data_IF_166170743211
#
_entry.id   IF_166170743211
#
_cell.length_a   1.000
_cell.length_b   1.000
_cell.length_c   1.000
_cell.angle_alpha   90.00
_cell.angle_beta   90.00
_cell.angle_gamma   90.00
#
_symmetry.space_group_name_H-M   'P 1'
#
loop_
_entity.id
_entity.type
_entity.pdbx_description
1 polymer ?
#
# COMPACT_ATOMS: atom_id res chain seq x y z
N UNK A 1 8.89 -19.96 -6.78
CA UNK A 1 7.18 -19.97 -7.68
C UNK A 1 6.81 -21.64 -7.55
N UNK A 2 6.88 -22.78 -7.14
CA UNK A 2 6.15 -23.82 -6.97
C UNK A 2 5.61 -23.90 -5.07
N UNK A 3 6.47 -23.33 -4.36
CA UNK A 3 6.09 -23.29 -3.05
C UNK A 3 4.97 -21.85 -3.18
N UNK A 4 4.57 -20.95 -3.90
CA UNK A 4 3.52 -19.89 -3.80
C UNK A 4 2.31 -20.39 -4.43
N UNK A 5 2.15 -21.60 -5.56
CA UNK A 5 1.24 -21.93 -6.14
C UNK A 5 1.03 -22.89 -5.53
N UNK A 6 1.52 -24.00 -4.53
CA UNK A 6 1.09 -24.72 -3.50
C UNK A 6 0.01 -24.19 -2.68
N UNK A 7 0.75 -23.14 -1.64
CA UNK A 7 0.09 -22.32 -1.01
C UNK A 7 -1.35 -21.49 -1.25
N UNK A 8 -0.99 -21.11 -2.53
CA UNK A 8 -2.06 -19.90 -3.25
C UNK A 8 -3.54 -21.19 -3.40
N UNK A 9 -2.85 -22.68 -3.82
CA UNK A 9 -3.93 -23.29 -4.08
C UNK A 9 -4.66 -24.14 -2.95
N UNK A 10 -3.92 -24.25 -1.94
CA UNK A 10 -4.15 -24.86 -0.88
C UNK A 10 -5.50 -23.61 0.18
N UNK A 11 -4.82 -23.12 0.14
CA UNK A 11 -5.90 -21.46 0.43
C UNK A 11 -7.31 -21.72 -0.35
N UNK A 12 -6.73 -21.81 -1.64
CA UNK A 12 -8.23 -21.35 -2.50
C UNK A 12 -9.41 -22.39 -2.50
N UNK A 13 -8.59 -23.90 -2.52
CA UNK A 13 -9.19 -24.98 -1.69
C UNK A 13 -10.10 -24.52 -0.40
N UNK A 14 -9.46 -24.09 0.68
CA UNK A 14 -9.95 -24.02 1.59
C UNK A 14 -10.48 -23.07 1.82
N UNK A 15 -11.13 -21.97 0.61
CA UNK A 15 -11.93 -20.86 0.83
C UNK A 15 -13.50 -21.36 -0.18
N UNK A 16 -13.10 -22.75 -1.24
CA UNK A 16 -13.89 -23.21 -1.83
C UNK A 16 -14.89 -24.37 -0.53
N UNK A 17 -13.92 -24.96 -0.03
CA UNK A 17 -14.80 -25.92 1.23
C UNK A 17 -15.55 -25.01 2.08
N UNK A 18 -15.43 -23.95 2.88
CA UNK A 18 -15.70 -23.46 3.62
C UNK A 18 -16.90 -23.06 2.85
N UNK A 19 -16.67 -22.12 2.40
CA UNK A 19 -18.10 -21.41 1.24
C UNK A 19 -19.07 -22.69 0.58
N UNK A 20 -18.29 -23.09 0.04
CA UNK A 20 -20.00 -24.60 -0.33
C UNK A 20 -20.29 -25.77 0.44
N UNK A 21 -19.32 -26.32 1.12
CA UNK A 21 -19.54 -27.70 1.60
C UNK A 21 -19.75 -27.89 3.11
N UNK A 22 -19.12 -26.23 3.95
CA UNK A 22 -19.08 -26.12 4.86
C UNK A 22 -20.57 -25.31 5.14
N UNK A 23 -20.23 -24.21 4.71
CA UNK A 23 -21.37 -22.71 5.30
C UNK A 23 -22.62 -22.62 4.48
N UNK A 24 -22.14 -22.91 3.21
CA UNK A 24 -23.78 -22.74 2.07
C UNK A 24 -24.36 -24.46 2.54
N UNK A 25 -23.56 -25.63 2.71
CA UNK A 25 -24.04 -26.90 3.20
C UNK A 25 -24.91 -27.20 4.46
N UNK A 26 -24.36 -26.16 5.49
CA UNK A 26 -25.41 -25.74 6.56
C UNK A 26 -26.40 -24.90 6.64
N UNK A 27 -26.65 -24.10 6.43
CA UNK A 27 -27.60 -23.03 5.68
C UNK A 27 -27.64 -22.41 4.76
N UNK A 28 -27.92 -22.74 3.65
CA UNK A 28 -27.66 -22.33 2.19
C UNK A 28 -28.55 -20.84 2.16
N UNK A 29 -29.25 -20.60 2.78
CA UNK A 29 -30.70 -19.92 2.52
C UNK A 29 -29.92 -18.22 3.44
N UNK A 30 -29.35 -18.64 4.55
CA UNK A 30 -28.93 -17.91 5.73
C UNK A 30 -27.76 -16.99 4.91
N UNK A 31 -26.63 -17.57 4.50
CA UNK A 31 -25.42 -18.01 4.48
C UNK A 31 -25.52 -17.30 3.08
N UNK A 32 -26.04 -17.44 1.88
CA UNK A 32 -25.78 -16.76 0.64
C UNK A 32 -26.38 -15.33 0.88
N UNK A 33 -27.60 -15.12 1.40
CA UNK A 33 -28.09 -14.11 2.05
C UNK A 33 -26.77 -12.83 2.86
N UNK A 34 -26.39 -13.30 3.65
CA UNK A 34 -25.27 -12.92 4.39
C UNK A 34 -24.08 -12.92 3.44
N UNK A 35 -23.71 -13.86 2.54
CA UNK A 35 -22.60 -13.29 1.65
C UNK A 35 -22.88 -12.33 0.62
N UNK A 36 -24.17 -12.30 0.03
CA UNK A 36 -24.28 -10.90 -0.73
C UNK A 36 -24.87 -9.30 0.03
N UNK A 37 -24.79 -9.97 1.20
CA UNK A 37 -25.22 -8.12 1.68
C UNK A 37 -23.79 -7.57 2.66
N UNK A 38 -22.79 -8.62 2.53
CA UNK A 38 -21.80 -8.19 3.70
C UNK A 38 -20.63 -7.63 2.71
N UNK A 39 -19.75 -6.58 2.25
CA UNK A 39 -18.63 -6.01 1.86
C UNK A 39 -17.61 -7.55 1.40
N UNK A 40 -17.44 -8.06 2.82
CA UNK A 40 -16.45 -9.23 2.95
C UNK A 40 -16.96 -10.21 2.62
N UNK A 41 -18.16 -10.84 2.30
CA UNK A 41 -18.95 -11.39 1.28
C UNK A 41 -19.06 -11.67 0.14
N UNK A 42 -18.93 -10.33 -0.37
CA UNK A 42 -18.38 -9.98 -1.98
C UNK A 42 -17.01 -10.58 -1.86
N UNK A 43 -16.28 -10.38 -1.51
CA UNK A 43 -14.78 -10.89 -1.32
C UNK A 43 -14.76 -12.26 -1.75
N UNK A 44 -15.22 -13.52 -1.01
CA UNK A 44 -15.94 -14.75 -1.05
C UNK A 44 -16.34 -15.18 -2.24
N UNK A 45 -17.35 -13.97 -2.42
CA UNK A 45 -17.92 -14.28 -4.19
C UNK A 45 -17.15 -14.33 -5.05
N UNK A 46 -16.26 -13.14 -4.99
CA UNK A 46 -15.15 -12.86 -6.73
C UNK A 46 -14.21 -13.86 -6.14
N UNK A 47 -13.89 -14.59 -5.24
CA UNK A 47 -12.95 -15.52 -5.26
C UNK A 47 -13.73 -16.96 -5.89
N UNK A 48 -14.56 -17.30 -6.46
CA UNK A 48 -15.72 -18.30 -7.11
C UNK A 48 -14.48 -18.44 -8.68
N UNK A 49 -14.29 -17.17 -8.79
CA UNK A 49 -13.95 -18.09 -10.03
C UNK A 49 -12.47 -18.85 -10.33
N UNK A 50 -11.57 -18.05 -9.53
CA UNK A 50 -10.38 -18.56 -8.78
C UNK A 50 -9.90 -19.97 -8.71
N UNK A 51 -10.55 -20.52 -7.50
CA UNK A 51 -10.57 -21.52 -6.65
C UNK A 51 -11.38 -22.51 -7.60
N UNK A 52 -12.70 -22.44 -8.81
CA UNK A 52 -13.10 -23.34 -9.71
C UNK A 52 -12.27 -23.75 -10.65
N UNK A 53 -10.94 -22.71 -10.82
CA UNK A 53 -9.70 -23.08 -12.04
C UNK A 53 -8.96 -22.96 -11.06
N UNK A 54 -8.18 -23.89 -9.60
CA UNK A 54 -7.69 -23.84 -8.59
C UNK A 54 -6.23 -24.13 -9.48
N UNK A 55 -6.30 -24.92 -10.74
CA UNK A 55 -5.56 -25.75 -11.54
C UNK A 55 -4.46 -24.47 -12.72
N UNK A 56 -4.57 -23.34 -12.28
CA UNK A 56 -4.34 -22.30 -13.00
C UNK A 56 -4.12 -21.14 -11.86
N UNK A 57 -3.29 -21.39 -10.81
CA UNK A 57 -3.53 -20.84 -10.10
C UNK A 57 -2.10 -19.69 -10.55
N UNK A 58 -1.27 -19.43 -11.29
CA UNK A 58 -0.40 -18.72 -11.44
C UNK A 58 -1.17 -17.57 -12.79
N UNK A 59 -2.54 -18.10 -13.49
CA UNK A 59 -2.34 -17.30 -15.07
C UNK A 59 -3.31 -15.73 -14.22
N UNK A 60 -3.97 -16.44 -12.59
CA UNK A 60 -4.89 -15.52 -11.82
C UNK A 60 -4.31 -14.40 -11.30
N UNK A 61 -2.92 -14.68 -11.11
CA UNK A 61 -1.72 -13.80 -10.56
C UNK A 61 -0.92 -13.02 -10.90
N UNK A 62 -0.64 -11.84 -10.91
CA UNK A 62 0.46 -10.81 -10.92
C UNK A 62 1.36 -11.03 -10.11
N UNK A 63 2.63 -11.92 -10.34
CA UNK A 63 3.73 -11.97 -9.73
C UNK A 63 4.84 -10.78 -10.20
N UNK A 64 4.15 -9.89 -10.96
CA UNK A 64 4.95 -8.98 -11.67
C UNK A 64 4.86 -7.73 -10.31
N UNK A 65 5.97 -6.70 -10.16
CA UNK A 65 6.25 -6.46 -8.88
C UNK A 65 5.22 -5.36 -8.40
N UNK A 66 3.96 -5.68 -7.75
CA UNK A 66 2.98 -4.32 -6.86
C UNK A 66 4.04 -3.98 -6.05
N UNK A 67 4.89 -4.77 -5.12
CA UNK A 67 5.98 -4.81 -3.97
C UNK A 67 6.90 -5.65 -3.80
N UNK A 68 8.17 -5.53 -3.98
CA UNK A 68 8.99 -6.51 -3.85
C UNK A 68 9.85 -5.22 -1.89
N UNK A 69 10.23 -6.20 -1.33
CA UNK A 69 10.75 -5.67 -0.27
C UNK A 69 12.14 -6.69 0.07
N UNK A 70 13.43 -6.01 0.14
CA UNK A 70 14.54 -6.67 0.45
C UNK A 70 15.74 -6.39 0.04
N UNK A 71 17.01 -6.73 -0.11
CA UNK A 71 17.11 -7.62 0.32
C UNK A 71 17.19 -8.05 2.05
N UNK A 72 16.42 -8.88 2.23
CA UNK A 72 16.47 -9.36 3.72
C UNK A 72 17.74 -9.80 4.14
N UNK A 73 18.56 -10.42 5.05
CA UNK A 73 19.47 -10.83 5.36
C UNK A 73 20.66 -11.85 4.75
N UNK A 74 19.42 -12.43 3.88
CA UNK A 74 19.79 -13.75 3.38
C UNK A 74 20.02 -13.48 1.62
N UNK A 75 20.01 -12.08 1.08
CA UNK A 75 19.47 -11.55 -0.23
C UNK A 75 18.26 -12.03 -1.03
N UNK A 76 17.30 -12.05 -0.10
CA UNK A 76 16.21 -12.56 -0.80
C UNK A 76 15.31 -11.17 -0.38
N UNK A 77 14.55 -11.41 -2.06
CA UNK A 77 13.20 -10.40 -1.99
C UNK A 77 11.80 -11.46 -1.75
N UNK A 78 10.79 -10.15 -0.98
CA UNK A 78 9.47 -10.79 -0.61
C UNK A 78 8.49 -10.04 -1.70
N UNK A 79 8.11 -10.82 -2.27
CA UNK A 79 6.87 -10.44 -3.45
C UNK A 79 5.63 -10.83 -2.99
N UNK A 80 5.06 -9.24 -2.85
CA UNK A 80 3.41 -9.44 -2.65
C UNK A 80 2.76 -9.81 -3.72
N UNK A 81 2.28 -10.97 -4.18
CA UNK A 81 1.52 -11.04 -5.49
C UNK A 81 -0.16 -10.03 -5.75
N UNK A 82 -0.72 -9.42 -6.45
CA UNK A 82 -1.94 -9.11 -6.75
C UNK A 82 -2.70 -10.09 -7.25
N UNK A 83 -3.95 -9.74 -7.61
CA UNK A 83 -4.55 -10.51 -8.36
C UNK A 83 -4.66 -9.65 -9.91
N UNK A 84 -5.00 -10.36 -11.14
CA UNK A 84 -5.22 -10.06 -12.43
C UNK A 84 -6.33 -9.11 -12.51
N UNK A 85 -6.20 -8.48 -13.20
CA UNK A 85 -7.79 -8.05 -13.72
C UNK A 85 -8.22 -9.16 -14.40
N UNK A 86 -9.88 -8.84 -14.66
CA UNK A 86 -10.32 -10.07 -15.65
C UNK A 86 -9.71 -9.77 -16.99
N UNK A 87 -9.73 -8.86 -17.71
CA UNK A 87 -9.07 -8.86 -19.14
C UNK A 87 -7.96 -9.15 -19.21
N UNK A 88 -6.93 -9.22 -18.28
CA UNK A 88 -5.61 -9.70 -17.86
C UNK A 88 -5.53 -11.52 -17.73
N UNK A 89 -6.64 -11.97 -17.61
CA UNK A 89 -6.73 -13.42 -17.86
C UNK A 89 -7.65 -13.91 -18.36
N UNK A 90 -7.75 -15.33 -18.95
CA UNK A 90 -8.33 -16.25 -20.20
C UNK A 90 -9.42 -16.21 -19.68
N UNK A 91 -10.55 -16.31 -20.49
CA UNK A 91 -11.74 -16.08 -20.39
C UNK A 91 -12.43 -17.34 -19.97
N UNK A 92 -11.64 -18.54 -20.33
CA UNK A 92 -11.85 -19.96 -19.18
C UNK A 92 -11.66 -19.82 -17.97
N UNK A 93 -11.18 -19.17 -17.22
CA UNK A 93 -11.11 -19.03 -15.78
C UNK A 93 -12.80 -18.67 -15.31
N UNK A 94 -13.31 -17.56 -16.36
CA UNK A 94 -14.74 -17.27 -16.03
C UNK A 94 -15.91 -17.87 -16.79
N UNK A 95 -15.15 -19.40 -16.78
CA UNK A 95 -16.12 -20.21 -17.92
C UNK A 95 -17.14 -21.23 -16.64
N UNK A 96 -18.68 -20.81 -16.35
CA UNK A 96 -19.70 -21.25 -15.48
C UNK A 96 -19.67 -20.24 -14.31
N UNK A 97 -19.17 -18.91 -14.26
CA UNK A 97 -19.01 -18.31 -12.85
C UNK A 97 -20.59 -17.16 -13.00
N UNK A 98 -21.21 -16.96 -12.16
CA UNK A 98 -22.29 -16.24 -12.70
C UNK A 98 -22.30 -15.33 -12.51
N UNK A 99 -22.96 -14.09 -13.48
CA UNK A 99 -22.79 -12.84 -13.75
C UNK A 99 -22.31 -11.94 -12.82
N UNK A 100 -22.61 -12.08 -10.91
CA UNK A 100 -22.29 -11.92 -10.05
C UNK A 100 -21.62 -12.14 -9.13
N UNK A 101 -20.89 -12.95 -9.46
CA UNK A 101 -19.51 -13.32 -9.25
C UNK A 101 -18.18 -13.02 -10.13
N UNK A 102 -18.90 -12.77 -11.37
CA UNK A 102 -17.59 -12.44 -12.51
C UNK A 102 -17.45 -10.47 -11.88
N UNK A 103 -18.90 -10.17 -11.76
CA UNK A 103 -18.69 -8.58 -11.55
C UNK A 103 -18.26 -8.20 -9.79
N UNK A 104 -18.02 -8.97 -8.82
CA UNK A 104 -17.54 -9.12 -7.12
C UNK A 104 -16.17 -9.32 -7.14
N UNK A 105 -15.76 -10.20 -8.51
CA UNK A 105 -14.31 -10.18 -9.07
C UNK A 105 -13.78 -8.95 -9.23
N UNK A 106 -14.47 -8.17 -10.18
CA UNK A 106 -13.91 -7.08 -11.02
C UNK A 106 -13.43 -6.10 -9.51
N UNK A 107 -14.49 -5.97 -9.04
CA UNK A 107 -14.92 -4.48 -7.65
C UNK A 107 -14.18 -4.79 -6.54
N UNK A 108 -13.94 -6.72 -6.33
CA UNK A 108 -13.55 -7.01 -4.79
C UNK A 108 -12.44 -7.61 -4.73
N UNK A 109 -11.62 -8.30 -6.25
CA UNK A 109 -10.81 -8.89 -6.44
C UNK A 109 -9.57 -8.40 -7.07
N UNK A 110 -10.04 -8.11 -8.07
CA UNK A 110 -9.15 -7.44 -9.04
C UNK A 110 -7.77 -6.25 -8.80
N UNK A 111 -6.71 -6.46 -9.05
CA UNK A 111 -5.50 -5.66 -8.56
C UNK A 111 -5.34 -5.70 -7.06
N UNK A 112 -5.88 -6.26 -6.19
CA UNK A 112 -6.15 -6.33 -5.10
C UNK A 112 -4.82 -7.37 -4.51
N UNK A 113 -4.28 -7.32 -3.66
CA UNK A 113 -3.75 -8.14 -3.16
C UNK A 113 -3.35 -9.25 -2.77
N UNK A 114 -3.18 -10.44 -2.90
CA UNK A 114 -3.81 -12.02 -2.78
C UNK A 114 -4.01 -12.33 -1.39
N UNK A 115 -3.19 -11.64 -0.34
CA UNK A 115 -2.73 -12.22 1.19
C UNK A 115 -4.27 -10.88 1.66
N UNK A 116 -4.82 -9.81 1.71
CA UNK A 116 -5.58 -9.13 1.14
C UNK A 116 -7.06 -9.90 1.35
N UNK A 117 -7.00 -10.31 0.36
CA UNK A 117 -8.31 -10.77 -0.33
C UNK A 117 -8.44 -12.05 0.76
N UNK A 118 -7.61 -13.14 1.22
CA UNK A 118 -7.66 -14.07 1.71
C UNK A 118 -7.84 -13.30 3.21
N UNK A 119 -7.62 -12.54 3.47
CA UNK A 119 -7.89 -11.59 4.88
C UNK A 119 -9.52 -11.52 5.32
N UNK A 120 -9.61 -10.75 4.11
CA UNK A 120 -11.54 -10.65 3.87
C UNK A 120 -11.92 -11.93 3.94
N UNK A 121 -11.16 -12.71 3.49
CA UNK A 121 -12.18 -14.07 3.58
C UNK A 121 -12.16 -14.93 4.30
N UNK A 122 -11.29 -14.95 5.09
CA UNK A 122 -10.82 -15.68 6.56
C UNK A 122 -12.47 -14.77 7.37
N UNK A 123 -11.77 -13.38 7.53
CA UNK A 123 -12.50 -12.52 8.33
C UNK A 123 -14.31 -12.79 8.34
N UNK A 124 -14.53 -13.15 6.80
CA UNK A 124 -15.90 -13.32 6.57
C UNK A 124 -16.72 -14.85 7.01
N UNK A 125 -15.78 -15.36 7.02
CA UNK A 125 -15.89 -16.78 7.59
C UNK A 125 -15.89 -16.79 9.22
N UNK A 126 -15.28 -15.86 9.98
CA UNK A 126 -15.69 -15.83 11.25
C UNK A 126 -16.82 -15.17 11.56
N UNK A 127 -17.06 -14.12 10.67
CA UNK A 127 -18.90 -13.31 11.09
C UNK A 127 -19.67 -14.65 11.45
N UNK A 128 -19.67 -15.94 10.20
CA UNK A 128 -20.44 -16.42 9.98
C UNK A 128 -20.37 -17.14 11.11
N UNK A 129 -18.85 -17.75 11.61
CA UNK A 129 -19.02 -18.27 12.57
C UNK A 129 -17.73 -18.15 13.55
N UNK A 130 -18.10 -17.42 14.44
CA UNK A 130 -16.49 -17.10 15.38
C UNK A 130 -15.78 -18.18 16.16
N UNK A 131 -16.20 -19.06 16.46
CA UNK A 131 -15.83 -20.85 16.74
C UNK A 131 -14.78 -20.96 15.63
N UNK A 132 -14.32 -20.50 14.11
CA UNK A 132 -13.95 -20.73 13.14
C UNK A 132 -12.63 -20.23 13.76
N UNK A 133 -12.80 -18.76 14.38
CA UNK A 133 -11.57 -18.10 14.90
C UNK A 133 -10.48 -18.47 16.10
N UNK A 134 -11.89 -18.96 16.87
CA UNK A 134 -10.91 -19.73 18.12
C UNK A 134 -10.43 -20.26 18.36
N UNK A 135 -8.73 -20.05 19.07
CA UNK A 135 -8.22 -20.99 19.62
C UNK A 135 -6.61 -20.59 20.25
N UNK A 136 -6.59 -18.93 20.20
CA UNK A 136 -5.55 -18.02 20.06
C UNK A 136 -5.41 -17.84 21.92
N UNK A 137 -4.13 -16.92 22.96
CA UNK A 137 -4.72 -16.81 24.19
C UNK A 137 -5.74 -15.79 23.94
N UNK A 138 -7.03 -15.26 25.33
CA UNK A 138 -7.26 -14.21 25.56
C UNK A 138 -8.25 -13.64 24.14
N UNK A 139 -9.19 -14.38 23.40
CA UNK A 139 -10.34 -14.25 22.20
C UNK A 139 -9.39 -14.05 20.63
N UNK A 140 -7.92 -13.93 21.01
CA UNK A 140 -7.01 -13.90 19.60
C UNK A 140 -7.22 -15.15 19.02
N UNK A 141 -7.17 -14.65 16.74
CA UNK A 141 -7.57 -15.50 16.16
C UNK A 141 -6.27 -16.74 16.47
N UNK A 142 -6.59 -17.45 16.44
CA UNK A 142 -5.00 -18.85 16.63
C UNK A 142 -4.57 -18.96 15.43
N UNK A 143 -2.56 -18.74 15.57
CA UNK A 143 -1.83 -17.99 15.22
C UNK A 143 -2.09 -16.98 14.15
N UNK A 144 -2.46 -16.10 14.77
CA UNK A 144 -2.59 -14.39 14.02
C UNK A 144 -2.17 -13.70 15.61
N UNK A 145 -1.74 -12.24 15.43
CA UNK A 145 -0.90 -12.02 14.09
C UNK A 145 0.33 -13.05 13.01
N UNK A 146 0.43 -13.15 11.82
CA UNK A 146 1.00 -13.80 11.01
C UNK A 146 2.70 -13.06 11.33
N UNK A 147 3.69 -13.85 11.43
CA UNK A 147 4.37 -13.93 11.38
C UNK A 147 5.38 -12.45 10.83
N UNK A 148 5.46 -11.42 11.86
CA UNK A 148 6.18 -9.99 11.13
C UNK A 148 7.86 -10.47 9.94
N UNK A 149 7.14 -10.36 8.78
CA UNK A 149 8.91 -10.37 7.80
C UNK A 149 9.80 -9.24 8.58
N UNK A 150 11.02 -9.34 8.33
CA UNK A 150 12.24 -8.50 8.52
C UNK A 150 12.32 -7.75 7.24
N UNK A 151 11.19 -6.81 6.97
CA UNK A 151 11.05 -6.25 6.21
C UNK A 151 10.09 -4.43 6.28
N UNK A 152 10.50 -3.34 5.82
CA UNK A 152 9.94 -2.43 6.47
C UNK A 152 8.79 -1.66 5.42
N UNK A 153 7.93 -1.39 5.87
CA UNK A 153 6.49 -1.17 5.84
C UNK A 153 5.20 -1.88 5.86
N UNK A 154 4.06 -1.34 5.59
CA UNK A 154 2.34 -2.04 6.42
C UNK A 154 2.17 -3.23 5.59
N UNK A 155 2.08 -4.47 6.31
CA UNK A 155 1.69 -5.65 5.50
C UNK A 155 0.22 -6.09 6.88
N UNK A 156 -1.09 -6.52 5.97
CA UNK A 156 -1.68 -6.90 6.57
C UNK A 156 -1.82 -8.32 7.36
N UNK A 157 -1.38 -8.02 8.33
CA UNK A 157 -0.62 -9.24 9.43
C UNK A 157 -1.90 -10.21 10.10
N UNK A 158 -2.92 -8.98 10.29
CA UNK A 158 -4.05 -10.04 11.76
C UNK A 158 -5.60 -9.03 10.56
N UNK A 159 -6.60 -10.50 10.52
CA UNK A 159 -7.72 -10.12 9.77
C UNK A 159 -8.45 -8.94 9.66
N UNK A 160 -8.45 -8.56 11.10
CA UNK A 160 -8.89 -7.33 11.62
C UNK A 160 -8.04 -6.17 11.60
N UNK A 161 -7.39 -6.17 11.07
CA UNK A 161 -6.20 -4.62 10.48
C UNK A 161 -7.05 -4.11 9.00
N UNK A 162 -6.70 -3.07 9.12
CA UNK A 162 -6.90 -2.44 7.88
C UNK A 162 -6.57 -2.95 6.06
N UNK A 163 -6.97 -2.97 5.26
CA UNK A 163 -6.36 -3.50 4.54
C UNK A 163 -5.28 -2.07 3.98
N UNK A 164 -4.45 -2.38 2.62
CA UNK A 164 -3.07 -1.34 2.56
C UNK A 164 -3.54 -0.05 2.27
N UNK A 165 -4.84 -0.09 1.32
CA UNK A 165 -5.36 1.71 1.20
C UNK A 165 -5.88 2.19 2.31
N UNK A 166 -6.47 1.51 3.34
CA UNK A 166 -6.87 2.61 4.13
C UNK A 166 -5.68 2.62 5.14
N UNK A 167 -4.74 1.57 5.38
CA UNK A 167 -3.52 1.67 6.45
C UNK A 167 -2.51 2.80 5.47
N UNK A 168 -2.37 3.05 4.52
CA UNK A 168 -1.77 4.01 3.51
C UNK A 168 -2.66 5.10 3.49
N UNK A 169 -3.16 5.07 3.66
CA UNK A 169 -4.28 6.84 4.25
C UNK A 169 -3.84 7.29 5.49
N UNK A 170 -4.18 6.92 6.25
CA UNK A 170 -3.59 6.69 7.66
C UNK A 170 -2.38 7.07 8.05
N UNK A 171 -1.46 6.20 7.24
CA UNK A 171 -0.11 6.39 7.54
C UNK A 171 0.47 8.19 6.70
N UNK A 172 -0.08 8.18 5.48
CA UNK A 172 -0.12 9.57 5.05
C UNK A 172 -0.51 10.56 5.77
N UNK A 173 -1.99 10.26 6.47
CA UNK A 173 -2.46 11.38 7.77
C UNK A 173 -1.52 11.92 8.58
N UNK A 174 -1.25 10.81 9.02
CA UNK A 174 0.07 10.92 10.64
C UNK A 174 1.03 11.36 9.98
N UNK A 175 2.09 11.47 8.87
CA UNK A 175 2.91 11.91 8.12
C UNK A 175 2.81 13.43 7.69
N UNK A 176 1.79 13.71 6.82
CA UNK A 176 1.57 14.89 6.68
C UNK A 176 1.19 16.17 7.98
N UNK A 177 0.23 14.93 9.07
CA UNK A 177 -0.34 16.32 9.67
C UNK A 177 1.22 16.69 11.01
N UNK A 178 1.81 16.01 10.81
CA UNK A 178 3.12 16.44 11.79
C UNK A 178 4.50 17.05 10.88
N UNK A 179 5.15 18.38 12.01
CA UNK A 179 6.30 18.10 11.02
C UNK A 179 7.35 17.64 11.11
N UNK A 180 8.34 17.44 9.47
CA UNK A 180 9.39 16.80 9.28
C UNK A 180 10.19 16.82 10.98
N UNK A 181 10.68 15.51 11.31
CA UNK A 181 11.90 15.73 11.82
C UNK A 181 13.22 16.52 11.35
N UNK A 182 13.98 16.50 12.16
CA UNK A 182 15.51 17.04 12.04
C UNK A 182 15.36 17.94 11.94
N UNK A 183 16.96 18.77 11.78
CA UNK A 183 17.28 20.05 12.64
C UNK A 183 16.99 21.20 11.04
N UNK A 184 16.50 20.66 9.66
CA UNK A 184 15.93 21.89 8.59
C UNK A 184 15.88 20.50 7.48
N UNK A 185 15.70 21.53 6.32
CA UNK A 185 15.25 20.89 5.02
C UNK A 185 16.25 22.00 3.98
N UNK A 186 16.95 21.58 2.97
CA UNK A 186 17.64 21.67 2.13
C UNK A 186 17.17 21.35 0.80
N UNK A 187 16.07 22.03 0.16
CA UNK A 187 15.95 21.61 -1.32
C UNK A 187 16.93 21.97 -2.34
N UNK A 188 16.33 21.15 -3.03
CA UNK A 188 17.92 20.94 -4.05
C UNK A 188 17.00 20.88 -5.67
N UNK A 189 15.56 20.74 -6.08
CA UNK A 189 15.13 20.58 -6.99
C UNK A 189 13.54 21.36 -6.97
N UNK A 190 13.07 21.59 -7.78
CA UNK A 190 11.46 21.49 -8.20
C UNK A 190 10.95 20.90 -9.52
N UNK A 191 10.28 20.28 -9.61
CA UNK A 191 9.81 19.67 -10.61
C UNK A 191 8.19 19.40 -10.74
N UNK A 192 7.68 19.41 -11.83
CA UNK A 192 6.21 18.94 -11.71
C UNK A 192 5.96 17.15 -12.36
N UNK A 193 5.00 16.31 -11.92
CA UNK A 193 4.60 15.34 -11.93
C UNK A 193 3.15 14.63 -11.77
N UNK A 194 2.74 14.42 -12.79
CA UNK A 194 1.18 14.12 -12.84
C UNK A 194 0.47 15.23 -12.81
N UNK A 195 0.73 16.78 -13.02
CA UNK A 195 0.04 17.83 -12.72
C UNK A 195 0.68 18.36 -11.07
N UNK A 196 1.08 17.62 -10.43
CA UNK A 196 1.87 18.16 -9.12
C UNK A 196 3.02 18.71 -8.88
N UNK A 197 3.02 19.74 -8.10
CA UNK A 197 4.83 20.22 -8.32
C UNK A 197 5.08 19.92 -7.18
N UNK A 198 6.14 18.97 -7.59
CA UNK A 198 6.96 18.44 -6.10
C UNK A 198 8.14 19.23 -6.10
N UNK A 199 8.53 19.08 -4.26
CA UNK A 199 10.22 19.90 -4.04
C UNK A 199 10.99 18.92 -3.55
N UNK A 200 11.99 18.28 -4.12
CA UNK A 200 13.28 16.82 -3.50
C UNK A 200 14.32 17.68 -3.16
N UNK A 201 14.38 17.18 -1.54
CA UNK A 201 15.79 17.98 -1.10
C UNK A 201 16.58 16.94 0.16
N UNK A 202 17.19 17.19 0.71
CA UNK A 202 17.93 16.89 1.66
C UNK A 202 17.42 17.42 3.47
N UNK A 203 17.08 16.65 4.18
CA UNK A 203 16.50 16.53 5.19
C UNK A 203 17.86 16.58 6.37
N UNK A 204 18.50 17.56 7.41
CA UNK A 204 19.94 17.56 8.00
C UNK A 204 19.19 16.82 9.27
N UNK A 205 20.11 15.92 9.57
CA UNK A 205 19.73 14.89 10.69
C UNK A 205 21.28 14.87 11.74
N UNK A 206 20.97 14.69 12.80
CA UNK A 206 22.40 13.97 13.59
C UNK A 206 22.75 12.56 13.04
N UNK A 207 22.04 11.97 11.90
CA UNK A 207 22.25 10.53 11.61
C UNK A 207 23.49 10.86 10.05
N UNK A 208 23.14 11.73 9.69
CA UNK A 208 23.13 12.55 8.36
C UNK A 208 22.12 13.15 7.13
N UNK A 209 22.34 12.78 6.11
CA UNK A 209 21.16 13.41 4.70
C UNK A 209 20.42 12.42 4.60
N UNK A 210 19.13 12.92 4.59
CA UNK A 210 18.00 12.12 4.40
C UNK A 210 16.82 12.72 3.39
N UNK A 211 17.17 11.85 2.29
CA UNK A 211 16.21 11.95 0.81
C UNK A 211 14.74 12.75 1.17
N UNK A 212 14.32 13.73 0.92
CA UNK A 212 12.94 14.17 1.08
C UNK A 212 12.72 14.52 -0.25
N UNK A 213 10.63 13.77 -0.24
CA UNK A 213 10.36 14.64 -1.90
C UNK A 213 8.74 14.75 -1.54
N UNK A 214 8.39 16.24 -1.20
CA UNK A 214 6.98 16.17 -1.36
C UNK A 214 5.91 17.32 -1.80
N UNK A 215 5.29 17.37 -2.02
CA UNK A 215 3.95 18.05 -2.65
C UNK A 215 4.47 19.61 -1.95
N UNK A 216 4.46 20.71 -3.40
CA UNK A 216 4.54 21.71 -2.46
C UNK A 216 3.53 22.59 -1.68
N UNK A 217 2.22 21.85 -1.80
CA UNK A 217 1.25 21.88 -0.43
C UNK A 217 1.81 22.02 0.85
N UNK A 218 2.62 20.70 0.74
CA UNK A 218 2.90 20.05 2.19
C UNK A 218 4.50 21.08 2.51
N UNK A 219 4.90 21.33 1.74
CA UNK A 219 6.18 22.08 2.29
C UNK A 219 5.92 23.69 2.45
N UNK A 220 4.89 24.36 1.64
CA UNK A 220 3.88 25.78 1.91
C UNK A 220 3.74 25.66 3.94
N UNK A 221 2.93 24.28 3.63
CA UNK A 221 2.12 24.35 5.01
C UNK A 221 3.00 23.76 5.91
N UNK A 222 4.00 23.25 6.04
CA UNK A 222 4.84 22.89 7.19
C UNK A 222 6.05 24.25 7.52
N UNK A 223 6.39 25.21 6.52
CA UNK A 223 7.04 26.99 6.56
C UNK A 223 6.03 27.47 7.39
N UNK A 224 4.75 27.56 6.92
CA UNK A 224 3.71 28.33 7.58
C UNK A 224 3.68 28.04 9.68
N UNK A 225 3.84 26.85 9.41
CA UNK A 225 3.38 25.99 10.91
C UNK A 225 5.27 26.05 11.76
N UNK A 226 6.30 27.02 11.11
CA UNK A 226 7.38 27.25 11.56
C UNK A 226 8.72 26.28 11.57
N UNK A 227 8.76 25.27 10.57
CA UNK A 227 9.67 24.52 9.87
C UNK A 227 10.49 24.36 8.63
N UNK A 228 12.09 24.99 9.24
CA UNK A 228 12.67 25.67 8.22
C UNK A 228 13.41 24.95 7.24
N UNK A 229 12.45 25.46 5.80
CA UNK A 229 13.28 25.18 4.46
C UNK A 229 14.52 25.96 4.30
N UNK A 230 15.54 25.24 3.39
CA UNK A 230 16.38 26.32 2.83
C UNK A 230 16.84 25.75 1.33
N UNK A 231 17.42 26.58 0.69
CA UNK A 231 18.18 26.55 -0.72
C UNK A 231 19.93 26.92 -0.46
N UNK A 232 20.85 26.30 -1.57
CA UNK A 232 21.91 27.03 -1.28
C UNK A 232 21.85 28.11 -2.19
N UNK A 233 22.55 28.98 -1.35
CA UNK A 233 23.34 30.29 -1.98
C UNK A 233 24.56 30.52 -2.18
N UNK A 234 25.38 31.42 -2.97
CA UNK A 234 26.58 31.82 -3.09
C UNK A 234 27.10 32.14 -1.73
N UNK A 235 26.32 32.77 -0.68
CA UNK A 235 27.35 32.75 0.68
C UNK A 235 26.64 31.60 1.89
N UNK A 236 26.19 31.18 1.68
CA UNK A 236 25.67 29.59 2.35
C UNK A 236 24.24 29.50 1.99
N UNK A 237 23.49 28.79 2.77
CA UNK A 237 22.00 28.62 2.78
C UNK A 237 21.07 29.74 3.32
N UNK A 238 20.18 30.06 2.33
CA UNK A 238 19.09 30.91 2.43
C UNK A 238 17.63 30.53 2.71
N UNK A 239 17.10 30.85 3.45
CA UNK A 239 15.99 30.48 4.05
C UNK A 239 14.29 30.65 3.07
N UNK A 240 13.78 30.10 2.91
CA UNK A 240 12.62 29.92 2.03
C UNK A 240 11.56 30.40 2.82
N UNK A 241 11.12 31.46 2.37
CA UNK A 241 9.99 32.37 2.64
C UNK A 241 8.53 31.78 2.47
N UNK A 242 7.38 32.13 2.79
CA UNK A 242 6.23 31.97 1.86
C UNK A 242 5.33 33.44 2.27
N UNK A 243 5.12 34.02 0.36
CA UNK A 243 4.03 35.03 0.61
C UNK A 243 2.92 34.62 -0.72
N UNK A 244 2.24 35.15 -0.62
CA UNK A 244 0.77 35.12 -1.19
C UNK A 244 0.73 33.36 -1.59
N UNK A 245 0.71 32.43 -0.91
CA UNK A 245 0.40 31.06 -1.21
C UNK A 245 2.23 30.55 -2.20
N UNK A 246 3.00 31.73 -2.55
CA UNK A 246 4.31 31.03 -2.87
C UNK A 246 5.47 31.14 -2.20
N UNK A 247 6.59 30.05 -2.55
CA UNK A 247 7.94 29.96 -1.93
C UNK A 247 8.68 31.08 -2.42
N UNK A 248 9.29 31.74 -1.86
CA UNK A 248 10.10 32.71 -2.21
C UNK A 248 11.88 32.02 -1.59
N UNK A 249 12.69 32.83 -2.23
CA UNK A 249 14.02 33.06 -1.83
C UNK A 249 14.18 34.50 -2.54
N UNK A 250 14.94 35.26 -1.26
CA UNK A 250 15.53 36.68 -1.50
C UNK A 250 14.24 37.71 -2.90
N UNK A 251 13.02 37.19 -2.79
CA UNK A 251 11.97 37.45 -2.97
C UNK A 251 11.69 36.90 -4.23
N UNK A 252 12.48 35.94 -4.65
CA UNK A 252 12.08 35.40 -6.52
C UNK A 252 11.44 34.37 -6.07
N UNK A 253 10.48 33.43 -7.27
CA UNK A 253 9.72 32.59 -6.76
C UNK A 253 10.84 31.23 -6.62
N UNK A 254 10.56 30.34 -5.84
CA UNK A 254 11.88 29.27 -6.00
C UNK A 254 11.71 28.26 -6.93
N UNK A 255 10.66 28.38 -7.73
CA UNK A 255 10.81 27.60 -9.13
C UNK A 255 11.73 28.19 -10.37
N UNK A 256 12.16 29.83 -10.02
CA UNK A 256 13.21 30.73 -10.92
C UNK A 256 14.50 30.59 -10.08
N UNK A 257 14.97 29.82 -9.13
CA UNK A 257 16.21 29.28 -8.19
C UNK A 257 17.42 28.98 -9.36
N UNK A 258 18.03 29.98 -10.25
CA UNK A 258 18.88 29.10 -10.84
C UNK A 258 19.85 27.95 -10.55
N UNK A 259 20.00 27.60 -9.13
CA UNK A 259 20.79 26.52 -8.71
C UNK A 259 19.83 25.58 -8.11
N UNK A 260 18.86 25.34 -8.54
CA UNK A 260 17.46 24.23 -8.66
C UNK A 260 17.43 23.68 -9.79
N UNK A 261 18.00 24.56 -10.62
CA UNK A 261 17.56 23.79 -12.58
C UNK A 261 18.93 23.27 -12.62
N UNK A 262 18.79 22.36 -13.32
CA UNK A 262 20.15 21.22 -13.90
C UNK A 262 20.24 20.23 -13.02
N UNK A 263 19.30 19.91 -12.01
CA UNK A 263 19.30 18.64 -10.96
C UNK A 263 19.42 17.44 -11.83
N UNK A 264 19.59 16.55 -11.86
CA UNK A 264 18.90 14.87 -12.61
C UNK A 264 17.41 14.53 -11.82
N UNK A 265 16.43 15.32 -12.48
CA UNK A 265 15.17 15.12 -12.56
C UNK A 265 15.30 13.91 -12.29
N UNK A 266 15.31 12.73 -13.23
CA UNK A 266 14.73 11.70 -13.16
C UNK A 266 14.96 10.46 -11.94
N UNK A 267 16.17 10.95 -11.29
CA UNK A 267 16.10 10.30 -9.67
C UNK A 267 15.29 10.89 -8.53
N UNK A 268 14.40 11.89 -8.66
CA UNK A 268 14.08 12.96 -7.94
C UNK A 268 12.40 12.27 -8.17
N UNK A 269 12.17 12.16 -9.54
CA UNK A 269 10.62 11.24 -10.29
C UNK A 269 10.68 10.19 -9.29
N UNK A 270 11.76 9.11 -9.53
CA UNK A 270 11.89 7.77 -9.23
C UNK A 270 11.65 7.75 -7.48
N UNK A 271 11.93 8.52 -6.64
CA UNK A 271 11.68 8.85 -5.06
C UNK A 271 10.10 9.54 -5.10
N UNK A 272 9.73 10.14 -5.57
CA UNK A 272 8.46 10.55 -5.62
C UNK A 272 7.49 9.69 -5.84
N UNK A 273 8.17 8.75 -7.13
CA UNK A 273 6.79 8.07 -7.11
C UNK A 273 6.56 6.41 -5.95
N UNK A 274 8.35 6.21 -5.68
CA UNK A 274 8.18 5.74 -4.40
C UNK A 274 7.30 6.08 -3.38
N UNK A 275 7.43 7.39 -3.46
CA UNK A 275 6.29 7.87 -2.00
C UNK A 275 4.62 8.07 -2.50
N UNK A 276 4.49 8.27 -3.50
CA UNK A 276 2.74 7.79 -3.88
C UNK A 276 2.55 6.59 -4.06
N UNK A 277 3.21 5.36 -4.02
CA UNK A 277 3.43 3.90 -4.04
C UNK A 277 3.39 3.63 -3.14
N UNK A 278 3.86 3.99 -1.93
CA UNK A 278 4.40 3.37 -0.57
C UNK A 278 4.42 4.65 0.42
N UNK A 279 2.80 4.72 1.28
CA UNK A 279 3.10 5.86 2.02
C UNK A 279 4.04 5.54 3.63
N UNK A 280 4.39 3.97 4.11
CA UNK A 280 5.58 3.82 4.77
C UNK A 280 7.02 4.98 4.45
N UNK A 281 7.04 4.54 3.07
CA UNK A 281 8.26 5.40 1.98
C UNK A 281 8.21 6.42 2.49
N UNK A 282 7.16 7.09 2.33
CA UNK A 282 7.04 8.84 2.32
C UNK A 282 7.01 9.38 4.24
N UNK A 283 6.54 8.48 5.13
CA UNK A 283 6.41 8.34 6.16
C UNK A 283 7.98 8.57 6.88
N UNK A 284 9.13 7.39 6.06
CA UNK A 284 10.03 7.63 6.40
C UNK A 284 11.29 8.66 6.13
N UNK A 285 11.00 9.80 4.81
CA UNK A 285 11.49 11.10 4.55
C UNK A 285 10.84 11.59 5.66
N UNK A 286 10.08 11.90 6.55
CA UNK A 286 9.41 12.74 7.46
C UNK A 286 9.85 12.57 8.72
N UNK A 287 9.91 11.51 8.69
CA UNK A 287 10.18 10.69 10.00
C UNK A 287 11.47 9.93 10.20
N UNK A 288 12.52 10.52 10.35
CA UNK A 288 13.75 10.04 11.01
C UNK A 288 13.53 9.28 12.12
N UNK A 289 13.57 7.96 12.32
CA UNK A 289 13.44 7.19 13.23
C UNK A 289 14.90 7.48 14.19
N UNK A 290 14.84 8.25 15.83
CA UNK A 290 15.38 8.88 16.42
C UNK A 290 15.79 7.94 17.67
#
# INVERSE_FOLDING_TARGET
MESLLNALDDALVAVRTLDKEIFAGSDAKAYVAARNSNPLGHTVRGLTAPRNNAVHGIVVVDPTITRAVGPSADDDYIIWPAWKGRNEVPASVFSGTAIGGANAYDSHIAGRRVLDTLMDAFRFFVECDPCFGEGGQAGQHYRFPLATLPVAGYERLHPEWPDQDVADAEIRLDATSQLPSGLNRQVRTVFDFEGERVIGGYTTSARGLITFTEPFSQVLADIQSGYTYTVEGGAGNVSIEVSAGDLLVGGSSLSDIASLQGVDIGLWRGWWGLCVADAAYYRTQRRSEM
#
